data_IF_709161536518
#
_entry.id   IF_709161536518
#
_cell.length_a   1.000
_cell.length_b   1.000
_cell.length_c   1.000
_cell.angle_alpha   90.00
_cell.angle_beta   90.00
_cell.angle_gamma   90.00
#
_symmetry.space_group_name_H-M   'P 1'
#
loop_
_entity.id
_entity.type
_entity.pdbx_description
1 polymer ?
#
# COMPACT_ATOMS: atom_id res chain seq x y z
N UNK A 1 -6.74 18.30 6.42
CA UNK A 1 -6.77 19.97 6.11
C UNK A 1 -4.77 20.27 6.23
N UNK A 2 -4.28 18.78 5.94
CA UNK A 2 -2.55 18.82 5.85
C UNK A 2 -2.36 19.50 4.80
N UNK A 3 -2.75 18.96 3.21
CA UNK A 3 -2.00 19.32 1.98
C UNK A 3 -1.87 21.19 2.05
N UNK A 4 -2.86 21.82 2.12
CA UNK A 4 -3.51 23.39 1.90
C UNK A 4 -2.23 24.20 2.85
N UNK A 5 -2.05 23.47 3.95
CA UNK A 5 -0.73 24.07 4.92
C UNK A 5 0.59 24.30 4.42
N UNK A 6 0.79 22.31 4.06
CA UNK A 6 2.01 22.61 3.42
C UNK A 6 2.20 23.58 2.34
N UNK A 7 1.31 23.82 1.39
CA UNK A 7 1.54 24.32 0.41
C UNK A 7 1.23 25.61 0.37
N UNK A 8 0.77 26.08 1.42
CA UNK A 8 0.93 27.81 1.80
C UNK A 8 2.25 27.95 2.67
N UNK A 9 2.95 26.75 3.42
CA UNK A 9 4.27 26.77 3.71
C UNK A 9 5.37 26.75 2.42
N UNK A 10 5.37 26.42 1.44
CA UNK A 10 6.29 26.19 0.48
C UNK A 10 6.35 27.39 -0.37
N UNK A 11 5.00 27.99 -0.99
CA UNK A 11 4.70 29.45 -1.04
C UNK A 11 5.60 30.51 -0.44
N UNK A 12 5.08 30.69 0.95
CA UNK A 12 5.67 31.19 1.77
C UNK A 12 7.01 31.45 1.58
N UNK A 13 7.87 30.48 1.87
CA UNK A 13 9.17 29.99 1.39
C UNK A 13 9.46 30.43 0.04
N UNK A 14 8.90 30.84 -0.71
CA UNK A 14 9.53 30.84 -2.19
C UNK A 14 9.49 29.59 -3.12
N UNK A 15 8.92 28.19 -2.62
CA UNK A 15 9.18 27.18 -3.57
C UNK A 15 7.89 27.17 -4.28
N UNK A 16 8.13 26.51 -5.15
CA UNK A 16 7.18 25.73 -6.22
C UNK A 16 7.26 24.11 -5.85
N UNK A 17 6.03 23.72 -5.50
CA UNK A 17 6.11 22.95 -4.46
C UNK A 17 5.73 21.65 -5.81
N UNK A 18 6.54 20.63 -6.10
CA UNK A 18 6.78 19.12 -7.34
C UNK A 18 5.73 18.21 -6.95
N UNK A 19 4.76 18.49 -5.80
CA UNK A 19 3.41 17.90 -6.10
C UNK A 19 2.43 18.85 -5.49
N UNK A 20 0.86 19.29 -5.99
CA UNK A 20 0.19 19.01 -5.42
C UNK A 20 -0.38 18.41 -4.36
N UNK A 21 -0.46 18.60 -3.23
CA UNK A 21 -0.87 17.53 -2.20
C UNK A 21 -2.32 17.75 -1.89
N UNK A 22 -3.11 18.61 -2.47
CA UNK A 22 -4.63 18.57 -2.31
C UNK A 22 -5.01 18.34 -3.55
N UNK A 23 -4.32 18.06 -4.88
CA UNK A 23 -4.83 17.24 -5.88
C UNK A 23 -4.69 15.78 -5.65
N UNK A 24 -3.56 15.72 -5.19
CA UNK A 24 -2.88 14.20 -5.03
C UNK A 24 -3.70 13.22 -4.19
N UNK A 25 -4.43 14.05 -2.83
CA UNK A 25 -5.36 13.30 -1.97
C UNK A 25 -6.25 12.95 -2.83
N UNK A 26 -7.54 13.65 -3.81
CA UNK A 26 -8.20 13.07 -4.66
C UNK A 26 -8.02 12.32 -5.15
N UNK A 27 -6.58 12.51 -6.28
CA UNK A 27 -6.19 11.01 -7.33
C UNK A 27 -6.14 9.24 -6.54
N UNK A 28 -5.74 9.80 -5.08
CA UNK A 28 -4.96 8.30 -4.58
C UNK A 28 -6.62 7.81 -3.93
N UNK A 29 -7.74 8.58 -3.63
CA UNK A 29 -8.72 8.17 -3.49
C UNK A 29 -9.58 8.14 -4.48
N UNK A 30 -9.17 8.02 -5.66
CA UNK A 30 -10.47 7.89 -6.52
C UNK A 30 -10.40 6.28 -7.06
N UNK A 31 -11.62 5.78 -7.98
CA UNK A 31 -11.70 4.45 -7.86
C UNK A 31 -11.61 4.22 -9.18
N UNK A 32 -10.46 4.48 -9.42
CA UNK A 32 -9.71 4.35 -11.02
C UNK A 32 -9.60 2.64 -11.09
N UNK A 33 -10.63 2.00 -10.90
CA UNK A 33 -10.30 0.64 -10.76
C UNK A 33 -10.20 0.34 -12.25
N UNK A 34 -8.83 -0.54 -12.76
CA UNK A 34 -9.34 -1.16 -14.45
C UNK A 34 -10.09 -2.46 -14.23
N UNK A 35 -11.10 -2.38 -15.40
CA UNK A 35 -11.55 -3.24 -15.97
C UNK A 35 -10.70 -4.81 -16.08
N UNK A 36 -11.13 -5.69 -15.05
CA UNK A 36 -10.54 -6.85 -15.21
C UNK A 36 -10.65 -7.73 -16.78
N UNK A 37 -11.25 -7.46 -17.36
CA UNK A 37 -10.71 -7.75 -18.91
C UNK A 37 -9.76 -7.03 -19.54
N UNK A 38 -9.23 -5.96 -19.14
CA UNK A 38 -7.99 -5.58 -19.94
C UNK A 38 -6.56 -6.35 -19.20
N UNK A 39 -6.61 -6.75 -18.41
CA UNK A 39 -5.71 -6.98 -17.35
C UNK A 39 -5.66 -9.00 -16.62
N UNK A 40 -6.72 -8.52 -15.50
CA UNK A 40 -6.48 -9.66 -14.89
C UNK A 40 -7.04 -11.06 -15.29
N UNK A 41 -7.80 -10.62 -16.76
CA UNK A 41 -8.17 -11.87 -17.51
C UNK A 41 -7.18 -12.52 -17.84
N UNK A 42 -6.61 -11.94 -19.05
CA UNK A 42 -5.57 -12.39 -19.95
C UNK A 42 -4.59 -12.77 -19.10
N UNK A 43 -4.27 -12.22 -17.84
CA UNK A 43 -2.77 -12.74 -17.14
C UNK A 43 -3.16 -14.15 -16.61
N UNK A 44 -4.55 -14.66 -16.45
CA UNK A 44 -5.41 -15.49 -15.88
C UNK A 44 -5.12 -15.26 -14.22
N UNK A 45 -5.35 -14.51 -13.41
CA UNK A 45 -5.10 -14.06 -12.07
C UNK A 45 -6.33 -14.32 -11.87
N UNK A 46 -6.40 -15.34 -10.69
CA UNK A 46 -7.70 -15.73 -9.95
C UNK A 46 -7.82 -15.20 -8.84
N UNK A 47 -9.22 -15.73 -7.92
CA UNK A 47 -9.36 -14.95 -6.92
C UNK A 47 -8.20 -15.68 -5.87
N UNK A 48 -7.94 -14.53 -4.55
CA UNK A 48 -7.37 -15.01 -3.64
C UNK A 48 -7.95 -15.96 -2.92
N UNK A 49 -7.17 -16.93 -2.39
CA UNK A 49 -8.13 -17.77 -1.45
C UNK A 49 -7.52 -17.28 -0.15
N UNK A 50 -8.47 -16.03 0.55
CA UNK A 50 -8.14 -15.38 1.98
C UNK A 50 -8.33 -16.46 2.95
N UNK A 51 -9.06 -17.46 3.21
CA UNK A 51 -8.71 -18.24 4.09
C UNK A 51 -7.87 -19.37 4.46
N UNK A 52 -7.31 -19.52 3.62
CA UNK A 52 -6.10 -20.26 3.73
C UNK A 52 -4.66 -19.69 3.86
N UNK A 53 -5.05 -17.99 3.01
CA UNK A 53 -3.96 -17.14 3.59
C UNK A 53 -3.96 -16.67 4.83
N UNK A 54 -5.07 -16.44 5.48
CA UNK A 54 -5.25 -16.35 6.84
C UNK A 54 -4.68 -17.16 7.61
N UNK A 55 -5.28 -19.09 7.28
CA UNK A 55 -4.82 -19.87 8.54
C UNK A 55 -3.08 -20.08 8.27
N UNK A 56 -2.40 -20.11 7.15
CA UNK A 56 -1.04 -20.04 7.04
C UNK A 56 -0.26 -18.91 7.67
N UNK A 57 -1.19 -17.66 7.62
CA UNK A 57 -0.67 -16.50 8.77
C UNK A 57 -0.59 -16.90 10.15
N UNK A 58 -1.35 -17.33 10.74
CA UNK A 58 -1.41 -17.33 11.75
C UNK A 58 -0.11 -18.69 12.38
N UNK A 59 -0.65 -19.71 11.58
CA UNK A 59 0.34 -20.92 11.50
C UNK A 59 1.94 -20.26 11.00
N UNK A 60 2.43 -19.35 10.75
CA UNK A 60 3.67 -19.02 10.82
C UNK A 60 3.57 -18.07 12.14
N UNK A 61 3.03 -17.71 12.43
CA UNK A 61 3.23 -16.49 14.07
C UNK A 61 3.15 -18.14 15.01
N UNK A 62 2.57 -18.79 14.83
CA UNK A 62 2.72 -19.94 16.33
C UNK A 62 4.21 -20.66 15.93
N UNK A 63 4.32 -20.87 15.02
CA UNK A 63 5.95 -21.45 14.46
C UNK A 63 6.81 -20.93 14.88
N UNK A 64 7.00 -19.52 14.90
CA UNK A 64 7.66 -18.72 15.41
C UNK A 64 8.15 -18.52 17.11
N UNK A 65 6.34 -18.64 17.66
CA UNK A 65 6.89 -18.46 19.11
C UNK A 65 7.17 -19.62 19.20
N UNK A 66 7.05 -21.05 18.98
CA UNK A 66 7.32 -22.43 19.32
C UNK A 66 8.91 -22.68 18.88
N UNK A 67 9.60 -21.29 18.30
CA UNK A 67 10.68 -21.20 18.04
C UNK A 67 10.97 -22.82 16.66
N UNK A 68 10.45 -23.19 15.98
CA UNK A 68 10.30 -23.75 14.64
C UNK A 68 10.12 -23.33 13.54
N UNK A 69 10.08 -21.72 13.03
CA UNK A 69 9.87 -21.01 12.35
C UNK A 69 11.18 -19.63 12.37
N UNK A 70 12.34 -19.86 11.84
CA UNK A 70 13.25 -18.66 11.74
C UNK A 70 13.41 -17.59 10.51
N UNK A 71 12.85 -16.64 11.57
CA UNK A 71 12.51 -15.30 11.02
C UNK A 71 13.73 -14.13 10.62
N UNK A 72 13.69 -14.14 9.33
CA UNK A 72 14.97 -12.91 8.84
C UNK A 72 13.96 -11.96 9.49
N UNK A 73 15.17 -11.17 10.63
CA UNK A 73 14.78 -9.54 11.24
C UNK A 73 14.99 -8.70 9.64
N UNK A 74 13.93 -7.55 9.76
CA UNK A 74 13.75 -6.66 8.63
C UNK A 74 14.95 -6.43 9.24
N UNK A 75 16.35 -6.32 7.98
CA UNK A 75 17.39 -5.14 7.69
C UNK A 75 16.96 -3.39 7.78
N UNK A 76 16.63 -3.55 9.06
CA UNK A 76 17.13 -1.68 9.17
C UNK A 76 18.16 -1.47 7.91
N UNK A 77 17.96 -0.51 7.53
CA UNK A 77 18.56 0.59 6.95
C UNK A 77 18.86 1.87 8.10
#
# INVERSE_FOLDING_TARGET
MGGKKIKKQQQAAGHEGGLDMVKFADIQTSQLFIDKSLAAVPLGVTDDDIDAAIGASVTLSVNVLDGKAKTIDMRGE
#
